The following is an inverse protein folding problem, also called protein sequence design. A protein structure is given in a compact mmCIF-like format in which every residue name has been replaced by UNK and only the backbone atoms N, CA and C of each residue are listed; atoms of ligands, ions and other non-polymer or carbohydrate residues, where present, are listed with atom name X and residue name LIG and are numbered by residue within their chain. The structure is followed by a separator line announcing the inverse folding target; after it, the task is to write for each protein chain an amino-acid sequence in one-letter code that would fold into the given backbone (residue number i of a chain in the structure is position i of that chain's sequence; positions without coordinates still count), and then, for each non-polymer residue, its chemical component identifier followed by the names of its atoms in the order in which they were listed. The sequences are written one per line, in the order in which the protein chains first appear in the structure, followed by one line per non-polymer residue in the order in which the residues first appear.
data_IF_896454494410
#
_entry.id   IF_896454494410
#
_cell.length_a   1.000
_cell.length_b   1.000
_cell.length_c   1.000
_cell.angle_alpha   90.00
_cell.angle_beta   90.00
_cell.angle_gamma   90.00
#
_symmetry.space_group_name_H-M   'P 1'
#
loop_
_entity.id
_entity.type
_entity.pdbx_description
1 polymer ?
#
# COMPACT_ATOMS: atom_id res chain seq x y z
N UNK A 1 23.86 28.04 2.53
CA UNK A 1 22.90 27.82 3.06
C UNK A 1 21.46 28.09 1.76
N UNK A 2 21.89 29.24 1.54
CA UNK A 2 20.82 29.39 0.08
C UNK A 2 20.71 28.52 -0.91
N UNK A 3 21.68 27.77 -0.96
CA UNK A 3 21.87 26.81 -2.50
C UNK A 3 21.12 25.46 -2.32
N UNK A 4 21.20 25.00 -1.09
CA UNK A 4 20.58 23.77 -0.68
C UNK A 4 18.94 24.06 -0.70
N UNK A 5 18.36 25.00 -0.22
CA UNK A 5 17.10 25.46 -0.08
C UNK A 5 16.62 25.75 -1.43
N UNK A 6 16.85 26.24 -2.46
CA UNK A 6 16.89 26.21 -3.72
C UNK A 6 16.57 24.29 -4.02
N UNK A 7 17.48 23.91 -4.40
CA UNK A 7 17.63 22.53 -4.68
C UNK A 7 16.22 21.61 -4.03
N UNK A 8 16.11 21.54 -2.71
CA UNK A 8 15.17 21.24 -1.90
C UNK A 8 13.95 21.19 -2.24
N UNK A 9 13.98 22.81 -2.42
CA UNK A 9 12.49 23.38 -2.78
C UNK A 9 12.06 22.76 -4.96
N UNK A 10 12.83 22.79 -5.46
CA UNK A 10 12.89 22.12 -6.81
C UNK A 10 12.75 20.46 -7.34
N UNK A 11 13.59 20.03 -5.54
CA UNK A 11 13.44 18.17 -6.10
C UNK A 11 11.66 18.02 -5.55
N UNK A 12 11.43 19.10 -4.03
CA UNK A 12 9.78 18.41 -3.68
C UNK A 12 8.85 18.66 -5.03
N UNK A 13 9.18 20.26 -5.17
CA UNK A 13 8.13 21.03 -6.64
C UNK A 13 8.19 19.38 -7.95
N UNK A 14 9.23 19.05 -7.84
CA UNK A 14 9.21 18.36 -8.95
C UNK A 14 8.86 16.94 -8.55
N UNK A 15 8.98 16.18 -7.40
CA UNK A 15 8.31 15.17 -6.74
C UNK A 15 6.81 15.41 -6.62
N UNK A 16 6.32 16.22 -6.24
CA UNK A 16 5.28 16.39 -6.21
C UNK A 16 4.13 16.44 -7.49
N UNK A 17 4.86 16.98 -8.52
CA UNK A 17 4.15 17.03 -10.13
C UNK A 17 4.45 15.65 -10.83
N UNK A 18 5.43 15.13 -10.72
CA UNK A 18 5.82 13.32 -11.11
C UNK A 18 4.18 12.39 -10.07
N UNK A 19 4.24 13.27 -9.14
CA UNK A 19 3.67 11.80 -8.20
C UNK A 19 1.83 11.88 -8.99
N UNK A 20 1.65 13.29 -9.22
CA UNK A 20 0.34 13.38 -9.62
C UNK A 20 0.25 13.09 -11.08
N UNK A 21 1.36 13.19 -11.86
CA UNK A 21 1.53 12.97 -13.53
C UNK A 21 1.51 11.52 -13.21
N UNK A 22 2.39 10.27 -12.17
CA UNK A 22 1.91 9.14 -12.39
C UNK A 22 0.60 8.68 -11.72
N UNK A 23 -0.25 9.05 -11.00
CA UNK A 23 -1.41 8.78 -10.26
C UNK A 23 -2.55 8.75 -11.37
N UNK A 24 -2.23 10.05 -12.54
CA UNK A 24 -2.81 10.13 -13.84
C UNK A 24 -3.06 9.04 -14.53
N UNK A 25 -1.35 8.56 -14.68
CA UNK A 25 -1.62 7.56 -15.70
C UNK A 25 -2.14 6.16 -15.42
N UNK A 26 -2.06 5.96 -14.09
CA UNK A 26 -2.17 5.06 -13.90
C UNK A 26 -3.88 4.25 -13.84
N UNK A 27 -4.62 5.58 -13.14
CA UNK A 27 -5.75 5.89 -13.03
C UNK A 27 -6.64 5.86 -14.20
N UNK A 28 -5.92 6.61 -15.37
CA UNK A 28 -6.47 6.08 -16.72
C UNK A 28 -6.21 4.73 -17.51
N UNK A 29 -5.03 3.98 -16.80
CA UNK A 29 -4.94 2.46 -17.49
C UNK A 29 -5.94 1.81 -16.71
N UNK A 30 -6.18 2.39 -15.44
CA UNK A 30 -7.50 1.80 -14.68
C UNK A 30 -8.84 1.56 -15.44
N UNK A 31 -9.20 2.88 -15.27
CA UNK A 31 -10.37 2.94 -16.54
C UNK A 31 -10.42 2.16 -17.72
N UNK A 32 -9.62 2.17 -18.53
CA UNK A 32 -9.68 1.40 -19.75
C UNK A 32 -9.57 0.00 -19.71
N UNK A 33 -8.42 -0.83 -18.45
CA UNK A 33 -8.65 -1.93 -17.66
C UNK A 33 -10.08 -2.17 -17.43
N UNK A 34 -10.95 -1.68 -16.54
CA UNK A 34 -12.06 -2.15 -16.22
C UNK A 34 -12.97 -1.88 -17.17
N UNK A 35 -13.35 -0.80 -18.30
CA UNK A 35 -13.90 -1.05 -18.76
C UNK A 35 -14.31 -2.01 -20.34
N UNK A 36 -12.57 -2.67 -20.59
CA UNK A 36 -12.56 -3.66 -20.84
C UNK A 36 -13.03 -4.85 -20.58
N UNK A 37 -12.35 -4.78 -19.35
CA UNK A 37 -13.17 -6.07 -18.54
C UNK A 37 -14.81 -6.19 -18.56
N UNK A 38 -14.87 -5.49 -17.95
CA UNK A 38 -16.53 -4.77 -18.71
C UNK A 38 -17.12 -5.95 -19.72
N UNK A 39 -16.75 -5.30 -20.92
CA UNK A 39 -17.14 -5.35 -21.75
C UNK A 39 -16.97 -7.43 -22.05
N UNK A 40 -15.93 -7.95 -21.92
CA UNK A 40 -15.57 -8.82 -21.73
C UNK A 40 -16.53 -9.87 -21.02
N UNK A 41 -16.85 -9.63 -20.19
CA UNK A 41 -17.63 -10.04 -19.52
C UNK A 41 -19.23 -10.47 -19.45
N UNK A 42 -19.44 -9.29 -20.12
CA UNK A 42 -21.25 -8.91 -20.73
C UNK A 42 -21.34 -10.44 -21.77
N UNK A 43 -20.44 -11.20 -22.29
CA UNK A 43 -20.67 -12.01 -23.05
C UNK A 43 -20.76 -13.30 -22.50
N UNK A 44 -19.75 -13.51 -21.03
CA UNK A 44 -19.01 -14.54 -20.84
C UNK A 44 -20.31 -15.21 -19.98
N UNK A 45 -19.68 -16.60 -19.93
CA UNK A 45 -20.52 -17.50 -19.52
C UNK A 45 -20.34 -17.68 -18.11
N UNK A 46 -21.64 -17.45 -17.41
CA UNK A 46 -21.62 -17.07 -15.99
C UNK A 46 -21.94 -18.89 -15.30
N UNK A 47 -22.40 -19.69 -15.88
CA UNK A 47 -22.53 -21.15 -15.26
C UNK A 47 -20.61 -21.89 -15.38
N UNK A 48 -20.08 -20.88 -15.72
CA UNK A 48 -18.63 -21.50 -15.30
C UNK A 48 -17.53 -21.11 -13.93
N UNK A 49 -17.66 -21.93 -13.11
CA UNK A 49 -16.24 -21.63 -12.44
C UNK A 49 -15.42 -20.76 -12.28
N UNK A 50 -14.91 -20.92 -13.74
CA UNK A 50 -13.49 -20.46 -14.48
C UNK A 50 -13.99 -18.90 -13.86
N UNK A 51 -15.37 -18.21 -14.94
CA UNK A 51 -15.43 -16.86 -15.18
C UNK A 51 -16.07 -16.18 -13.94
N UNK A 52 -15.93 -17.25 -12.53
CA UNK A 52 -15.80 -16.12 -11.34
C UNK A 52 -14.21 -16.02 -11.17
N UNK A 53 -13.54 -16.99 -10.92
CA UNK A 53 -12.26 -16.73 -10.40
C UNK A 53 -11.42 -15.22 -11.47
N UNK A 54 -11.79 -15.09 -12.86
CA UNK A 54 -11.22 -14.10 -13.06
C UNK A 54 -11.95 -13.16 -13.28
N UNK A 55 -13.18 -13.23 -12.77
CA UNK A 55 -14.29 -11.70 -12.34
C UNK A 55 -13.47 -11.51 -11.25
N UNK A 56 -13.44 -12.38 -9.88
CA UNK A 56 -12.38 -11.78 -8.88
C UNK A 56 -10.95 -11.61 -8.77
N UNK A 57 -9.91 -12.14 -9.96
CA UNK A 57 -9.03 -11.93 -10.11
C UNK A 57 -8.59 -10.52 -10.80
N UNK A 58 -9.57 -9.94 -11.69
CA UNK A 58 -9.48 -9.01 -12.27
C UNK A 58 -10.19 -7.88 -11.55
N UNK A 59 -10.60 -7.88 -10.51
CA UNK A 59 -12.26 -6.69 -9.56
C UNK A 59 -10.83 -6.74 -8.62
N UNK A 60 -9.98 -7.52 -7.87
CA UNK A 60 -8.63 -7.12 -7.25
C UNK A 60 -7.44 -6.83 -7.74
N UNK A 61 -7.25 -7.02 -8.64
CA UNK A 61 -6.39 -6.06 -10.10
C UNK A 61 -6.43 -4.68 -9.89
N UNK A 62 -7.74 -4.36 -10.00
CA UNK A 62 -8.56 -3.20 -10.26
C UNK A 62 -8.10 -2.24 -8.39
N UNK A 63 -8.56 -2.92 -7.83
CA UNK A 63 -8.68 -2.50 -6.57
C UNK A 63 -7.45 -2.07 -5.86
N UNK A 64 -6.31 -3.08 -5.90
CA UNK A 64 -5.04 -2.68 -6.16
C UNK A 64 -4.38 -1.54 -6.62
N UNK A 65 -4.91 -1.46 -7.86
CA UNK A 65 -4.53 -0.29 -8.62
C UNK A 65 -5.07 0.93 -8.42
N UNK A 66 -6.25 1.27 -7.38
CA UNK A 66 -7.11 2.05 -7.32
C UNK A 66 -6.37 2.27 -5.66
N UNK A 67 -6.37 1.63 -5.25
CA UNK A 67 -5.63 1.62 -3.86
C UNK A 67 -3.83 1.83 -3.94
N UNK A 68 -3.21 1.95 -4.93
CA UNK A 68 -1.94 2.32 -5.17
C UNK A 68 -1.85 3.72 -5.73
N UNK A 69 -3.06 4.27 -6.31
CA UNK A 69 -3.35 5.83 -6.88
C UNK A 69 -3.38 6.39 -5.68
N UNK A 70 -4.64 6.14 -4.35
CA UNK A 70 -4.72 6.53 -3.22
C UNK A 70 -3.49 6.64 -2.21
N UNK A 71 -2.82 5.72 -2.64
CA UNK A 71 -1.26 5.94 -1.69
C UNK A 71 -0.15 7.04 -2.08
N UNK A 72 -0.33 6.74 -3.61
CA UNK A 72 0.54 7.68 -4.12
C UNK A 72 0.27 9.08 -3.78
N UNK A 73 -0.98 9.34 -3.80
CA UNK A 73 -1.70 11.16 -3.64
C UNK A 73 -1.35 11.33 -1.85
N UNK A 74 -2.05 10.24 -0.94
CA UNK A 74 -2.16 10.44 0.69
C UNK A 74 -1.21 10.30 1.12
N UNK A 75 -0.17 9.28 1.07
CA UNK A 75 1.02 8.92 1.70
C UNK A 75 0.49 8.25 2.88
N UNK A 76 -0.28 7.88 2.66
CA UNK A 76 -0.88 7.14 4.52
C UNK A 76 -0.34 5.50 4.37
N UNK A 77 0.70 4.93 5.23
CA UNK A 77 1.37 3.64 5.27
C UNK A 77 0.25 2.50 5.74
N UNK A 78 -1.19 3.04 6.32
CA UNK A 78 -2.15 2.12 6.57
C UNK A 78 -2.57 1.92 5.36
N UNK A 79 -2.99 2.64 4.34
CA UNK A 79 -3.19 1.97 2.77
C UNK A 79 -2.57 1.32 2.08
N UNK A 80 -1.16 1.10 2.32
CA UNK A 80 -0.29 0.14 2.04
C UNK A 80 -0.68 -1.32 2.54
N UNK A 81 -0.90 -1.32 3.76
CA UNK A 81 -0.72 -2.31 4.33
C UNK A 81 -2.22 -3.64 3.47
N UNK A 82 -2.72 -2.73 3.69
CA UNK A 82 -4.54 -2.92 3.10
C UNK A 82 -3.93 -3.57 1.25
N UNK A 83 -3.42 -2.55 0.66
CA UNK A 83 -3.02 -3.00 -0.89
C UNK A 83 -2.03 -4.48 -0.72
N UNK A 84 -1.48 -4.65 0.36
CA UNK A 84 -0.34 -5.70 0.43
C UNK A 84 -0.66 -7.00 0.88
N UNK A 85 -2.31 -6.75 1.56
CA UNK A 85 -3.36 -7.54 1.72
C UNK A 85 -4.17 -8.34 0.49
N UNK A 86 -4.47 -7.22 -0.82
CA UNK A 86 -5.15 -7.82 -1.53
C UNK A 86 -4.28 -8.24 -2.59
N UNK A 87 -3.05 -7.92 -2.86
CA UNK A 87 -1.84 -8.30 -3.32
C UNK A 87 -2.10 -10.18 -2.76
N UNK A 88 -1.45 -10.39 -1.74
CA UNK A 88 -1.07 -11.71 -1.29
C UNK A 88 -2.58 -12.21 -1.76
N UNK A 89 -3.97 -11.93 -1.37
CA UNK A 89 -5.01 -12.68 -1.61
C UNK A 89 -5.38 -12.74 -3.24
N UNK A 90 -4.96 -12.04 -4.32
CA UNK A 90 -4.66 -12.00 -5.67
C UNK A 90 -3.70 -13.24 -5.49
N UNK A 91 -2.52 -13.62 -5.37
CA UNK A 91 -1.50 -14.36 -5.51
C UNK A 91 -2.47 -15.65 -5.46
N UNK A 92 -2.92 -15.97 -4.29
CA UNK A 92 -3.45 -17.35 -3.46
C UNK A 92 -4.59 -17.73 -4.36
N UNK A 93 -5.44 -16.86 -5.17
CA UNK A 93 -6.56 -17.46 -6.59
C UNK A 93 -6.18 -18.17 -7.54
N UNK A 94 -4.60 -18.54 -7.81
CA UNK A 94 -4.11 -19.32 -8.97
C UNK A 94 -4.53 -20.80 -8.95
N UNK A 95 -5.02 -21.15 -9.39
CA UNK A 95 -5.37 -23.16 -9.54
C UNK A 95 -4.07 -23.29 -9.24
N UNK A 96 -3.05 -23.27 -9.78
CA UNK A 96 -1.31 -24.20 -9.78
C UNK A 96 -0.64 -23.55 -9.01
N UNK A 97 -1.00 -23.08 -7.23
CA UNK A 97 0.01 -22.63 -6.48
C UNK A 97 0.29 -24.11 -5.47
N UNK A 98 1.42 -24.24 -5.72
CA UNK A 98 2.62 -24.84 -5.12
C UNK A 98 2.13 -24.72 -3.49
N UNK A 99 2.33 -25.50 -2.49
CA UNK A 99 2.18 -25.25 -1.03
C UNK A 99 3.17 -24.82 -0.64
N UNK A 100 4.46 -24.34 -1.54
CA UNK A 100 5.43 -23.71 -0.83
C UNK A 100 5.35 -22.28 -1.52
N UNK A 101 4.40 -21.94 -2.35
CA UNK A 101 3.75 -20.32 -2.96
C UNK A 101 3.00 -19.55 -1.70
N UNK A 102 2.06 -20.85 -1.18
CA UNK A 102 1.01 -20.47 -0.45
C UNK A 102 1.84 -19.99 0.89
N UNK A 103 2.62 -21.28 1.22
CA UNK A 103 3.31 -20.84 2.88
C UNK A 103 4.15 -19.53 2.75
N UNK A 104 4.66 -19.48 1.40
CA UNK A 104 5.62 -18.18 1.56
C UNK A 104 4.85 -16.88 1.41
N UNK A 105 3.64 -16.69 1.05
CA UNK A 105 2.81 -15.31 0.70
C UNK A 105 2.05 -15.33 2.05
N UNK A 106 1.48 -17.05 3.29
CA UNK A 106 1.67 -16.63 4.22
C UNK A 106 2.23 -15.65 5.28
N UNK A 107 3.67 -16.09 4.95
CA UNK A 107 4.80 -15.70 5.90
C UNK A 107 4.81 -14.38 5.32
N UNK A 108 5.07 -14.03 4.23
CA UNK A 108 5.29 -12.42 3.53
C UNK A 108 4.11 -11.56 4.46
N UNK A 109 3.27 -11.89 4.29
CA UNK A 109 2.22 -11.09 4.70
C UNK A 109 2.22 -11.34 7.01
N UNK A 110 2.79 -12.18 7.33
CA UNK A 110 2.82 -11.93 8.61
C UNK A 110 4.62 -11.20 8.82
N UNK A 111 5.20 -11.26 8.03
CA UNK A 111 6.38 -10.14 8.16
C UNK A 111 6.19 -9.00 8.04
N UNK A 112 5.05 -8.75 6.99
CA UNK A 112 4.56 -7.19 6.58
C UNK A 112 3.86 -6.37 8.12
N UNK A 113 2.61 -7.53 8.28
CA UNK A 113 2.01 -7.55 9.49
C UNK A 113 2.98 -6.77 10.78
N UNK A 114 3.92 -7.78 10.97
CA UNK A 114 4.94 -7.77 11.89
C UNK A 114 6.20 -6.26 12.18
N UNK A 115 6.52 -5.80 10.44
CA UNK A 115 7.30 -4.60 10.18
C UNK A 115 6.32 -3.85 10.96
N UNK A 116 4.86 -3.34 10.72
CA UNK A 116 3.76 -2.45 11.16
C UNK A 116 3.83 -2.14 12.69
N UNK A 117 3.80 -3.40 13.27
CA UNK A 117 4.03 -3.14 14.86
C UNK A 117 5.55 -2.27 15.27
N UNK A 118 6.75 -2.83 14.34
CA UNK A 118 8.03 -2.27 14.53
C UNK A 118 8.42 -0.61 14.57
N UNK A 119 7.70 -0.41 13.32
CA UNK A 119 8.10 0.91 12.51
C UNK A 119 6.98 1.95 12.88
N UNK A 120 5.92 1.77 13.48
CA UNK A 120 4.58 2.41 14.45
C UNK A 120 4.62 2.51 16.18
N UNK A 121 5.85 2.41 16.62
CA UNK A 121 5.81 1.97 17.98
C UNK A 121 7.02 3.33 18.23
N UNK A 122 6.45 4.26 19.10
CA UNK A 122 7.40 5.77 19.33
C UNK A 122 8.53 5.35 20.22
N UNK A 123 9.36 5.58 19.99
CA UNK A 123 10.12 5.78 21.46
C UNK A 123 9.71 6.01 22.55
N UNK A 124 9.51 5.22 23.40
CA UNK A 124 8.77 5.68 24.81
C UNK A 124 10.04 6.53 25.24
N UNK A 125 9.61 7.86 25.30
CA UNK A 125 11.00 8.73 25.85
C UNK A 125 10.52 8.18 27.81
N UNK A 126 11.91 7.67 28.22
CA UNK A 126 11.79 7.77 29.20
C UNK A 126 11.90 9.17 30.25
N UNK A 127 10.54 9.13 30.71
CA UNK A 127 10.47 10.27 32.19
C UNK A 127 11.18 10.63 32.94
N UNK A 128 12.65 10.62 33.11
CA UNK A 128 13.63 10.61 34.29
C UNK A 128 14.75 12.11 34.07
N UNK A 129 13.60 12.95 34.68
CA UNK A 129 14.50 13.83 34.47
C UNK A 129 13.85 15.36 35.49
N UNK A 130 12.51 15.53 36.09
CA UNK A 130 11.93 16.08 37.31
C UNK A 130 12.23 15.75 38.67
N UNK A 131 12.21 14.96 38.96
CA UNK A 131 12.52 14.53 40.52
C UNK A 131 13.40 15.00 40.95
N UNK A 132 15.10 15.57 39.87
CA UNK A 132 16.26 15.70 40.61
C UNK A 132 16.22 17.26 41.12
N UNK A 133 15.71 17.72 40.65
CA UNK A 133 15.29 19.62 40.68
C UNK A 133 14.66 20.45 41.81
N UNK A 134 14.13 18.90 42.87
CA UNK A 134 13.35 20.00 43.64
C UNK A 134 14.13 19.71 44.95
N UNK A 135 15.20 18.63 45.35
CA UNK A 135 15.46 19.32 46.78
C UNK A 135 16.56 19.61 46.82
N UNK A 136 17.08 20.44 45.82
CA UNK A 136 18.09 21.48 46.49
C UNK A 136 18.04 22.98 46.89
N UNK A 137 16.95 22.95 46.91
CA UNK A 137 16.65 24.43 47.74
C UNK A 137 15.68 24.09 49.34
N UNK A 138 15.82 23.18 50.19
CA UNK A 138 15.42 23.19 51.30
C UNK A 138 16.83 22.33 51.99
N UNK A 139 17.39 23.22 52.76
CA UNK A 139 18.79 23.41 53.75
C UNK A 139 19.78 24.72 53.93
#
# INVERSE_FOLDING_TARGET
MAHLDLVSRLLQRGTEWFERLLAVCIFLGVVVFTLHSAWNFLSADWGQTETIYELIYRVLLAVIALELIRTLVTHELQSVLELLAFVVARKTLKPDLSVYDIFLSVVAFAILLGGRRYLFLPPAIPHDEEASRGSGQAG
#
